data_IF_789191463232
#
_entry.id   IF_789191463232
#
_cell.length_a   1.000
_cell.length_b   1.000
_cell.length_c   1.000
_cell.angle_alpha   90.00
_cell.angle_beta   90.00
_cell.angle_gamma   90.00
#
_symmetry.space_group_name_H-M   'P 1'
#
loop_
_entity.id
_entity.type
_entity.pdbx_description
1 polymer ?
#
# COMPACT_ATOMS: atom_id res chain seq x y z
N UNK A 1 47.91 -56.52 -28.80
CA UNK A 1 46.11 -56.09 -28.57
C UNK A 1 45.92 -55.65 -27.12
N UNK A 2 46.28 -55.75 -25.84
CA UNK A 2 46.29 -55.56 -24.36
C UNK A 2 46.58 -54.53 -24.46
N UNK A 3 47.37 -53.49 -25.14
CA UNK A 3 47.70 -52.36 -25.04
C UNK A 3 46.72 -51.31 -25.59
N UNK A 4 46.00 -51.10 -26.74
CA UNK A 4 44.90 -50.44 -27.33
C UNK A 4 43.63 -51.12 -26.11
N UNK A 5 43.08 -52.07 -25.94
CA UNK A 5 42.27 -51.89 -24.96
C UNK A 5 42.09 -51.06 -24.23
N UNK A 6 43.45 -50.96 -23.16
CA UNK A 6 43.50 -50.17 -22.22
C UNK A 6 43.68 -48.84 -22.82
N UNK A 7 43.78 -47.94 -23.69
CA UNK A 7 43.24 -46.44 -24.29
C UNK A 7 41.88 -46.47 -24.50
N UNK A 8 41.12 -47.35 -25.24
CA UNK A 8 40.09 -47.24 -25.05
C UNK A 8 39.08 -47.48 -23.99
N UNK A 9 39.42 -47.93 -23.15
CA UNK A 9 39.12 -48.10 -21.90
C UNK A 9 39.25 -46.52 -21.17
N UNK A 10 40.40 -45.79 -20.92
CA UNK A 10 40.54 -44.75 -20.84
C UNK A 10 39.38 -43.46 -21.23
N UNK A 11 39.58 -43.94 -22.23
CA UNK A 11 39.07 -42.81 -23.46
C UNK A 11 37.48 -42.78 -22.77
N UNK A 12 36.99 -43.86 -22.95
CA UNK A 12 35.58 -44.14 -22.56
C UNK A 12 35.11 -43.40 -21.13
N UNK A 13 36.25 -43.77 -20.22
CA UNK A 13 35.86 -43.34 -18.72
C UNK A 13 35.88 -41.53 -18.60
N UNK A 14 36.83 -40.77 -19.50
CA UNK A 14 36.95 -39.25 -19.66
C UNK A 14 35.84 -38.59 -20.44
N UNK A 15 35.02 -39.82 -21.51
CA UNK A 15 33.91 -39.14 -22.06
C UNK A 15 32.46 -39.10 -21.06
N UNK A 16 32.67 -40.40 -20.26
CA UNK A 16 31.46 -40.47 -19.04
C UNK A 16 31.73 -39.05 -17.77
N UNK A 17 32.65 -39.01 -17.76
CA UNK A 17 32.95 -37.97 -16.49
C UNK A 17 32.72 -36.55 -17.21
N UNK A 18 32.51 -36.34 -18.27
CA UNK A 18 32.34 -35.11 -19.20
C UNK A 18 30.69 -34.57 -19.30
N UNK A 19 30.26 -35.82 -19.03
CA UNK A 19 28.62 -35.79 -18.79
C UNK A 19 27.77 -35.67 -17.79
N UNK A 20 28.80 -35.32 -16.84
CA UNK A 20 28.33 -35.08 -15.23
C UNK A 20 28.38 -33.86 -14.67
N UNK A 21 29.21 -32.53 -15.69
CA UNK A 21 29.16 -31.68 -15.31
C UNK A 21 28.74 -30.41 -16.24
N UNK A 22 27.33 -31.49 -16.68
CA UNK A 22 26.48 -29.97 -17.51
C UNK A 22 25.04 -30.00 -17.06
N UNK A 23 25.39 -30.16 -15.65
CA UNK A 23 23.87 -30.24 -14.18
C UNK A 23 24.27 -28.93 -13.67
N UNK A 24 24.69 -27.59 -14.36
CA UNK A 24 24.61 -26.28 -14.46
C UNK A 24 22.71 -25.97 -14.85
N UNK A 25 21.85 -26.37 -13.79
CA UNK A 25 20.73 -26.09 -14.06
C UNK A 25 20.55 -24.34 -14.41
N UNK A 26 20.21 -24.36 -16.10
CA UNK A 26 19.99 -22.88 -16.26
C UNK A 26 18.64 -23.01 -15.79
N UNK A 27 18.37 -21.48 -14.66
CA UNK A 27 16.89 -21.27 -14.27
C UNK A 27 16.97 -21.18 -16.16
N UNK A 28 15.56 -22.38 -15.84
CA UNK A 28 14.52 -22.09 -17.16
C UNK A 28 14.15 -20.66 -17.36
N UNK A 29 14.56 -19.64 -17.96
CA UNK A 29 13.83 -18.13 -18.19
C UNK A 29 11.91 -18.72 -18.38
N UNK A 30 11.45 -19.02 -16.67
CA UNK A 30 9.98 -18.79 -17.25
C UNK A 30 9.12 -18.27 -17.99
N UNK A 31 8.55 -17.82 -18.69
CA UNK A 31 8.03 -16.86 -19.01
C UNK A 31 6.98 -16.31 -18.02
N UNK A 32 6.99 -15.26 -17.34
CA UNK A 32 6.63 -14.92 -15.98
C UNK A 32 4.97 -14.04 -16.69
N UNK A 33 4.21 -13.82 -16.22
CA UNK A 33 3.15 -13.99 -16.30
C UNK A 33 3.38 -12.45 -15.74
N UNK A 34 3.06 -11.56 -17.05
CA UNK A 34 3.06 -10.06 -16.70
C UNK A 34 1.88 -9.45 -15.70
N UNK A 35 1.52 -8.73 -14.90
CA UNK A 35 0.12 -8.46 -13.99
C UNK A 35 0.48 -6.62 -14.00
N UNK A 36 -0.34 -5.93 -14.38
CA UNK A 36 -0.70 -4.32 -14.69
C UNK A 36 -1.43 -3.85 -13.56
N UNK A 37 -0.25 -3.52 -12.17
CA UNK A 37 -0.64 -3.34 -10.90
C UNK A 37 -0.50 -1.76 -11.03
N UNK A 38 -1.68 -0.94 -10.52
CA UNK A 38 -1.65 0.48 -10.55
C UNK A 38 -1.83 0.73 -9.06
N UNK A 39 -0.76 1.56 -8.50
CA UNK A 39 -0.54 1.84 -7.05
C UNK A 39 -1.56 3.51 -7.23
N UNK A 40 -2.33 4.02 -6.17
CA UNK A 40 -2.52 5.14 -6.19
C UNK A 40 -1.39 6.39 -5.82
N UNK A 41 -0.60 6.07 -5.40
CA UNK A 41 0.77 6.73 -5.21
C UNK A 41 2.14 6.10 -4.68
N UNK A 42 2.99 6.75 -5.16
CA UNK A 42 4.46 5.59 -4.61
C UNK A 42 4.70 6.71 -3.67
N UNK A 43 4.68 5.46 -2.51
CA UNK A 43 5.12 5.98 -1.20
C UNK A 43 5.42 5.14 -0.29
N UNK A 44 6.55 5.54 0.37
CA UNK A 44 6.74 4.23 1.77
C UNK A 44 6.14 3.47 2.62
N UNK A 45 4.79 4.25 2.72
CA UNK A 45 3.81 3.61 3.11
C UNK A 45 3.18 1.90 2.64
N UNK A 46 4.02 1.64 1.12
CA UNK A 46 3.41 0.35 0.68
C UNK A 46 4.53 -0.44 0.73
N UNK A 47 5.76 -0.19 1.48
CA UNK A 47 6.61 -0.69 1.81
C UNK A 47 7.27 -2.38 1.42
N UNK A 48 5.86 -3.05 1.91
CA UNK A 48 5.98 -4.47 1.75
C UNK A 48 5.61 -4.96 0.28
N UNK A 49 4.71 -3.87 0.00
CA UNK A 49 4.48 -3.97 -1.77
C UNK A 49 5.90 -3.95 -3.12
N UNK A 50 6.36 -3.46 -2.23
CA UNK A 50 7.94 -2.52 -2.85
C UNK A 50 9.36 -3.71 -2.72
N UNK A 51 9.26 -4.34 -1.28
CA UNK A 51 9.97 -5.67 -0.64
C UNK A 51 9.91 -6.53 -1.31
N UNK A 52 8.18 -7.03 -1.75
CA UNK A 52 7.47 -8.05 -2.66
C UNK A 52 8.08 -8.52 -4.13
N UNK A 53 8.38 -7.11 -4.38
CA UNK A 53 8.82 -6.87 -6.25
C UNK A 53 10.00 -7.00 -6.12
N UNK A 54 11.33 -6.36 -5.21
CA UNK A 54 12.29 -6.42 -5.44
C UNK A 54 13.27 -7.48 -4.73
N UNK A 55 12.57 -8.37 -3.37
CA UNK A 55 13.19 -9.61 -3.13
C UNK A 55 12.64 -10.66 -4.31
N UNK A 56 12.31 -11.19 -5.06
CA UNK A 56 11.92 -11.66 -5.89
C UNK A 56 10.21 -12.55 -5.77
N UNK A 57 9.78 -12.06 -5.07
CA UNK A 57 8.38 -13.05 -4.43
C UNK A 57 7.54 -13.15 -5.26
N UNK A 58 6.95 -11.97 -6.22
CA UNK A 58 6.33 -12.08 -7.62
C UNK A 58 7.01 -13.22 -8.46
N UNK A 59 8.29 -13.34 -8.74
CA UNK A 59 8.86 -14.36 -9.60
C UNK A 59 8.72 -15.31 -9.31
N UNK A 60 9.55 -15.59 -7.77
CA UNK A 60 8.92 -17.15 -7.53
C UNK A 60 7.11 -17.85 -7.03
N UNK A 61 6.42 -16.58 -7.64
CA UNK A 61 5.18 -17.47 -7.67
C UNK A 61 4.70 -17.25 -9.46
N UNK A 62 5.90 -17.00 -10.17
CA UNK A 62 5.66 -16.62 -11.81
C UNK A 62 5.22 -15.76 -12.35
N UNK A 63 5.19 -14.79 -11.46
CA UNK A 63 4.64 -13.33 -11.89
C UNK A 63 5.81 -12.30 -11.83
N UNK A 64 5.56 -11.35 -12.90
CA UNK A 64 6.17 -10.12 -12.99
C UNK A 64 5.06 -8.97 -12.70
N UNK A 65 5.80 -7.97 -12.51
CA UNK A 65 4.80 -6.60 -12.13
C UNK A 65 5.11 -5.59 -13.24
N UNK A 66 4.32 -4.84 -13.70
CA UNK A 66 4.53 -3.70 -14.44
C UNK A 66 3.20 -2.57 -13.79
N UNK A 67 4.12 -1.55 -12.58
CA UNK A 67 3.70 -1.21 -11.76
C UNK A 67 3.58 0.23 -12.19
N UNK A 68 2.55 0.81 -12.61
CA UNK A 68 1.77 2.28 -12.58
C UNK A 68 1.45 2.73 -11.36
N UNK A 69 1.24 4.21 -11.25
CA UNK A 69 0.92 5.04 -10.28
C UNK A 69 0.08 5.89 -11.18
N UNK A 70 -1.20 5.58 -10.14
CA UNK A 70 -2.33 6.85 -10.90
C UNK A 70 -2.45 7.87 -10.41
N UNK A 71 -2.08 8.28 -9.00
CA UNK A 71 -2.02 9.60 -8.41
C UNK A 71 -3.08 10.24 -8.24
N UNK A 72 -4.00 9.42 -7.26
CA UNK A 72 -4.89 9.21 -7.25
C UNK A 72 -6.23 7.90 -7.07
N UNK A 73 -7.22 7.93 -6.12
CA UNK A 73 -7.84 6.63 -6.07
C UNK A 73 -8.73 6.28 -7.23
N UNK A 74 -9.64 7.60 -7.35
CA UNK A 74 -10.51 7.55 -8.47
C UNK A 74 -9.78 7.10 -10.05
N UNK A 75 -8.85 7.91 -10.17
CA UNK A 75 -7.62 7.01 -11.11
C UNK A 75 -7.12 5.74 -11.62
N UNK A 76 -6.76 5.45 -10.28
CA UNK A 76 -6.23 3.76 -10.38
C UNK A 76 -7.83 2.74 -10.31
N UNK A 77 -9.14 3.09 -9.91
CA UNK A 77 -10.31 2.76 -10.22
C UNK A 77 -10.77 3.07 -11.12
N UNK A 78 -10.48 3.84 -12.19
CA UNK A 78 -10.43 3.72 -13.69
C UNK A 78 -9.73 2.99 -14.46
N UNK A 79 -8.58 2.90 -14.27
CA UNK A 79 -7.59 2.01 -15.00
C UNK A 79 -8.01 0.47 -14.41
N UNK A 80 -8.35 0.38 -13.46
CA UNK A 80 -9.13 -1.14 -13.57
C UNK A 80 -9.77 -1.79 -14.34
N UNK A 81 -11.02 -0.61 -14.22
CA UNK A 81 -12.89 -0.49 -14.78
C UNK A 81 -12.31 -0.37 -16.04
N UNK A 82 -11.41 0.36 -17.15
CA UNK A 82 -11.02 0.19 -18.37
C UNK A 82 -10.74 -1.14 -18.55
N UNK A 83 -10.09 -1.75 -17.85
CA UNK A 83 -9.33 -3.36 -18.44
C UNK A 83 -7.53 -2.76 -18.55
N UNK A 84 -7.11 -1.33 -18.42
CA UNK A 84 -5.89 -1.06 -18.86
C UNK A 84 -4.75 -1.26 -17.68
N UNK A 85 -5.66 -1.46 -16.49
CA UNK A 85 -4.81 -2.18 -15.05
C UNK A 85 -5.06 -3.54 -14.75
N UNK A 86 -4.26 -4.51 -14.76
CA UNK A 86 -5.17 -6.14 -14.15
C UNK A 86 -5.94 -6.32 -12.50
N UNK A 87 -4.83 -4.68 -11.70
CA UNK A 87 -4.46 -5.17 -10.51
C UNK A 87 -4.94 -3.53 -9.91
N UNK A 88 -5.99 -2.92 -8.97
CA UNK A 88 -6.05 -1.98 -8.48
C UNK A 88 -5.36 -1.78 -7.03
N UNK A 89 -4.48 -1.10 -6.69
CA UNK A 89 -4.24 -0.80 -4.91
C UNK A 89 -4.50 0.73 -4.48
N UNK A 90 -5.43 0.45 -3.86
CA UNK A 90 -5.94 2.08 -3.68
C UNK A 90 -6.56 1.71 -2.06
N UNK A 91 -7.56 2.94 -1.50
CA UNK A 91 -8.13 2.93 -0.62
C UNK A 91 -9.74 2.51 -0.67
N UNK A 92 -10.53 1.26 -0.18
CA UNK A 92 -11.35 0.43 -0.30
C UNK A 92 -12.45 1.14 -0.23
N UNK A 93 -12.68 2.75 -0.30
CA UNK A 93 -13.67 3.69 -0.52
C UNK A 93 -14.51 3.56 -2.05
N UNK A 94 -12.98 3.00 -2.91
CA UNK A 94 -13.18 3.25 -3.95
C UNK A 94 -14.34 2.15 -4.90
N UNK A 95 -14.14 1.28 -4.03
CA UNK A 95 -15.03 -0.56 -4.17
C UNK A 95 -15.92 -0.15 -3.84
N UNK A 96 -16.64 0.59 -2.33
CA UNK A 96 -17.42 0.76 -2.05
C UNK A 96 -18.83 1.55 -3.03
N UNK A 97 -17.97 2.94 -3.25
CA UNK A 97 -18.71 4.05 -4.27
C UNK A 97 -18.87 3.18 -6.01
N UNK A 98 -18.39 2.17 -6.34
CA UNK A 98 -18.40 1.63 -7.58
C UNK A 98 -19.51 0.51 -7.43
N UNK A 99 -20.01 -0.19 -6.60
CA UNK A 99 -20.80 -0.83 -5.69
C UNK A 99 -22.29 -0.20 -5.65
N UNK A 100 -22.21 0.94 -5.23
CA UNK A 100 -23.18 1.80 -4.89
C UNK A 100 -23.85 2.28 -6.33
N UNK A 101 -22.90 2.51 -7.14
CA UNK A 101 -23.40 2.88 -8.58
C UNK A 101 -23.92 2.01 -9.27
N UNK A 102 -23.99 0.95 -8.83
CA UNK A 102 -24.95 -0.71 -9.70
C UNK A 102 -24.29 -1.44 -10.38
N UNK A 103 -22.66 -1.27 -11.13
CA UNK A 103 -22.29 -1.67 -12.08
C UNK A 103 -22.58 -3.00 -12.13
N UNK A 104 -22.37 -4.09 -12.95
CA UNK A 104 -22.73 -5.63 -12.93
C UNK A 104 -21.56 -5.74 -12.78
N UNK A 105 -20.11 -5.92 -13.24
CA UNK A 105 -18.87 -6.17 -13.06
C UNK A 105 -18.02 -5.15 -11.95
N UNK A 106 -18.80 -4.85 -10.66
CA UNK A 106 -17.94 -4.34 -9.64
C UNK A 106 -16.61 -4.85 -9.79
N UNK A 107 -15.65 -3.75 -8.75
CA UNK A 107 -14.39 -4.66 -8.32
C UNK A 107 -14.38 -4.98 -6.88
N UNK A 108 -13.68 -6.29 -6.63
CA UNK A 108 -13.99 -7.11 -5.34
C UNK A 108 -12.43 -6.60 -4.92
N UNK A 109 -12.90 -6.86 -3.50
CA UNK A 109 -10.77 -6.54 -2.40
C UNK A 109 -10.80 -8.17 -2.02
N UNK A 110 -9.50 -8.20 -2.30
CA UNK A 110 -8.93 -9.49 -2.23
C UNK A 110 -7.77 -9.60 -0.88
N UNK A 111 -7.25 -8.52 -0.80
CA UNK A 111 -6.12 -8.46 -0.10
C UNK A 111 -5.49 -7.03 0.47
N UNK A 112 -5.43 -6.77 1.68
CA UNK A 112 -4.71 -5.51 2.54
C UNK A 112 -3.76 -5.36 2.54
N UNK A 113 -2.80 -4.16 2.62
CA UNK A 113 -1.03 -3.98 2.91
C UNK A 113 -1.33 -3.16 4.51
N UNK A 114 -1.82 -1.85 3.81
CA UNK A 114 -2.01 -1.17 4.96
C UNK A 114 -3.31 -0.89 5.89
N UNK A 115 -3.42 -1.23 7.56
CA UNK A 115 -4.57 -1.34 8.26
C UNK A 115 -5.07 -0.14 9.23
N UNK A 116 -4.19 0.91 9.19
CA UNK A 116 -4.54 2.41 9.47
C UNK A 116 -4.64 3.81 8.48
N UNK A 117 -4.42 4.87 8.43
CA UNK A 117 -3.71 5.94 8.12
C UNK A 117 -2.43 6.48 8.27
N UNK A 118 -2.12 6.51 7.01
CA UNK A 118 -0.59 6.48 7.11
C UNK A 118 -0.32 8.29 6.85
N UNK A 119 -1.12 9.34 7.48
CA UNK A 119 -0.58 11.02 7.47
C UNK A 119 -0.44 11.03 9.20
N UNK A 120 0.24 11.97 8.91
CA UNK A 120 0.94 12.32 10.05
C UNK A 120 0.15 14.31 9.97
N UNK A 121 0.10 14.58 11.20
CA UNK A 121 -0.81 16.21 11.75
C UNK A 121 1.06 16.58 11.89
N UNK A 122 1.19 17.78 10.92
CA UNK A 122 2.61 18.41 11.21
C UNK A 122 2.17 19.98 11.06
N UNK A 123 2.29 20.66 12.68
CA UNK A 123 2.45 22.19 13.17
C UNK A 123 3.66 22.94 12.57
N UNK A 124 3.42 24.09 12.79
CA UNK A 124 4.56 25.14 12.69
C UNK A 124 5.39 25.47 13.52
N UNK A 125 5.04 24.69 14.85
CA UNK A 125 6.11 24.86 15.64
C UNK A 125 5.87 23.12 16.74
N UNK A 126 7.16 23.10 17.26
CA UNK A 126 7.14 21.30 17.98
C UNK A 126 6.67 21.85 19.39
N UNK A 127 5.43 21.07 19.36
CA UNK A 127 4.42 21.28 19.72
C UNK A 127 4.36 19.53 20.65
N UNK A 128 5.11 19.70 22.37
CA UNK A 128 5.92 18.29 23.25
C UNK A 128 4.15 17.95 23.50
N UNK A 129 3.71 18.73 23.61
CA UNK A 129 2.06 18.62 24.72
C UNK A 129 0.88 18.85 24.04
N UNK A 130 1.19 18.75 22.50
CA UNK A 130 -0.22 18.74 21.67
C UNK A 130 -1.63 18.07 22.18
N UNK A 131 -2.34 19.09 21.80
CA UNK A 131 -3.95 18.20 21.94
C UNK A 131 -4.64 18.68 20.54
N UNK A 132 -5.42 17.87 20.28
CA UNK A 132 -6.52 17.75 19.43
C UNK A 132 -7.08 18.79 19.77
N UNK A 133 -7.83 19.00 20.62
CA UNK A 133 -9.03 20.47 20.72
C UNK A 133 -8.14 22.11 20.67
N UNK A 134 -7.12 21.95 21.15
CA UNK A 134 -6.00 23.10 20.48
C UNK A 134 -6.49 23.26 19.16
N UNK A 135 -6.69 22.59 18.04
CA UNK A 135 -7.24 23.02 16.27
C UNK A 135 -8.12 24.12 16.54
N UNK A 136 -9.00 24.04 17.55
CA UNK A 136 -10.00 25.12 17.64
C UNK A 136 -9.86 26.11 16.36
N UNK A 137 -10.48 26.83 15.79
CA UNK A 137 -10.16 28.25 15.18
C UNK A 137 -8.99 28.36 14.28
N UNK A 138 -7.91 27.08 13.82
CA UNK A 138 -7.15 26.92 13.50
C UNK A 138 -7.64 25.98 11.97
N UNK A 139 -6.42 26.49 10.84
CA UNK A 139 -6.79 26.28 9.70
C UNK A 139 -5.62 25.39 9.09
N UNK A 140 -6.26 24.05 8.86
CA UNK A 140 -5.65 22.83 8.55
C UNK A 140 -5.83 22.46 6.96
N UNK A 141 -4.50 22.26 6.06
CA UNK A 141 -4.83 21.70 4.85
C UNK A 141 -4.80 19.81 5.09
N UNK A 142 -6.01 19.96 4.62
CA UNK A 142 -6.68 18.34 4.90
C UNK A 142 -6.21 17.59 3.30
N UNK A 143 -6.97 16.38 3.15
CA UNK A 143 -6.63 16.17 1.78
C UNK A 143 -7.70 15.87 1.01
N UNK A 144 -7.89 15.92 -0.51
CA UNK A 144 -9.24 15.64 -1.33
C UNK A 144 -10.36 15.12 -0.73
N UNK A 145 -11.91 15.78 -0.67
CA UNK A 145 -12.63 15.70 -0.63
C UNK A 145 -12.97 13.94 -0.82
N UNK A 146 -13.95 13.51 0.36
CA UNK A 146 -14.39 12.10 -0.09
C UNK A 146 -13.38 10.85 -0.40
N UNK A 147 -12.14 11.42 -0.09
CA UNK A 147 -10.94 10.60 0.15
C UNK A 147 -10.61 10.06 1.22
N UNK A 148 -10.51 8.89 1.30
CA UNK A 148 -9.88 7.95 3.06
C UNK A 148 -8.84 8.87 4.12
N UNK A 149 -7.87 9.65 3.84
CA UNK A 149 -7.45 10.61 4.17
C UNK A 149 -8.08 11.58 5.00
N UNK A 150 -8.77 12.31 4.08
CA UNK A 150 -9.68 13.99 4.70
C UNK A 150 -10.83 13.21 5.94
N UNK A 151 -11.45 12.30 4.91
CA UNK A 151 -12.22 11.69 5.95
C UNK A 151 -12.25 11.43 6.81
N UNK A 152 -10.82 10.64 6.97
CA UNK A 152 -10.48 10.09 8.51
C UNK A 152 -10.01 11.47 9.44
N UNK A 153 -9.42 12.38 8.70
CA UNK A 153 -9.04 13.34 9.54
C UNK A 153 -10.54 14.06 10.14
N UNK A 154 -11.42 14.12 9.48
CA UNK A 154 -12.90 14.98 9.95
C UNK A 154 -13.06 13.81 11.31
N UNK A 155 -13.18 13.17 10.88
CA UNK A 155 -13.49 11.72 12.08
C UNK A 155 -12.34 11.66 13.12
N UNK A 156 -11.25 11.70 13.08
CA UNK A 156 -10.26 12.38 14.11
C UNK A 156 -10.72 13.77 15.07
N UNK A 157 -11.18 14.64 14.23
CA UNK A 157 -11.51 15.99 14.48
C UNK A 157 -12.74 15.91 15.87
N UNK A 158 -13.47 15.35 15.22
CA UNK A 158 -15.10 14.99 15.94
C UNK A 158 -14.78 14.07 16.96
N UNK A 159 -13.94 13.36 16.91
CA UNK A 159 -13.49 12.03 17.78
C UNK A 159 -13.00 13.04 19.51
N UNK A 160 -12.18 13.96 19.04
CA UNK A 160 -11.87 15.12 20.22
C UNK A 160 -12.55 16.54 20.08
N UNK A 161 -14.24 16.33 19.89
CA UNK A 161 -15.29 16.57 20.24
C UNK A 161 -15.58 18.56 19.06
N UNK A 162 -14.32 18.69 18.16
CA UNK A 162 -14.08 19.46 16.89
C UNK A 162 -15.04 19.10 15.98
N UNK A 163 -15.54 20.17 15.73
CA UNK A 163 -16.83 20.38 14.22
C UNK A 163 -16.25 20.42 13.23
N UNK A 164 -15.67 19.70 12.17
CA UNK A 164 -14.72 20.07 11.04
C UNK A 164 -15.19 21.01 10.20
N UNK A 165 -16.49 21.48 10.49
CA UNK A 165 -17.20 22.98 9.42
C UNK A 165 -17.38 23.76 10.30
N UNK A 166 -16.98 23.89 11.39
CA UNK A 166 -17.43 25.00 12.41
C UNK A 166 -16.41 25.36 13.24
N UNK A 167 -15.63 24.60 13.88
CA UNK A 167 -14.58 24.81 14.43
C UNK A 167 -13.12 24.95 14.25
N UNK A 168 -13.21 24.38 12.59
CA UNK A 168 -11.52 24.33 12.11
C UNK A 168 -11.79 25.15 10.50
N UNK A 169 -10.73 25.45 10.64
CA UNK A 169 -10.90 26.00 8.61
C UNK A 169 -10.25 25.09 8.06
N UNK A 170 -11.00 24.02 7.15
CA UNK A 170 -10.24 22.95 6.59
C UNK A 170 -9.99 23.37 4.91
N UNK A 171 -8.62 23.28 4.82
CA UNK A 171 -8.15 23.75 3.12
C UNK A 171 -8.32 21.99 2.59
N UNK A 172 -9.07 22.07 1.49
CA UNK A 172 -9.39 20.88 0.67
C UNK A 172 -9.16 20.43 -0.72
N UNK A 173 -8.89 22.19 -1.57
CA UNK A 173 -8.94 21.92 -2.47
C UNK A 173 -7.26 21.89 -3.17
N UNK A 174 -6.67 21.41 -2.48
CA UNK A 174 -5.45 21.54 -2.98
C UNK A 174 -5.01 20.13 -3.34
N UNK A 175 -4.00 19.95 -4.42
CA UNK A 175 -3.17 18.56 -5.03
C UNK A 175 -2.23 18.23 -4.17
N UNK A 176 -2.65 16.70 -3.93
CA UNK A 176 -1.86 16.29 -2.85
C UNK A 176 -0.18 16.34 -2.91
N UNK A 177 0.28 16.62 -4.05
CA UNK A 177 1.87 16.95 -3.80
C UNK A 177 1.61 18.29 -3.89
N UNK A 178 0.54 19.33 -3.75
CA UNK A 178 0.39 20.51 -3.57
C UNK A 178 0.97 21.15 -1.87
N UNK A 179 0.44 20.36 -1.57
CA UNK A 179 0.04 20.71 0.21
C UNK A 179 1.36 21.17 0.88
N UNK A 180 2.43 20.12 1.09
CA UNK A 180 3.51 20.52 1.73
C UNK A 180 4.33 22.15 1.40
N UNK A 181 3.97 22.01 -0.58
CA UNK A 181 4.53 23.59 -0.61
C UNK A 181 3.96 24.66 0.08
N UNK A 182 3.07 24.19 -0.21
CA UNK A 182 1.27 25.46 0.68
C UNK A 182 1.44 25.47 1.80
N UNK A 183 2.19 24.56 2.10
CA UNK A 183 2.53 24.89 3.93
C UNK A 183 3.52 25.60 4.38
N UNK A 184 5.10 25.15 3.58
CA UNK A 184 6.16 25.66 3.93
C UNK A 184 5.87 27.08 3.12
N UNK A 185 5.22 27.92 2.13
CA UNK A 185 5.03 28.93 1.74
C UNK A 185 3.96 29.87 2.81
N UNK A 186 3.84 29.66 3.68
CA UNK A 186 2.99 29.75 5.12
C UNK A 186 1.13 29.64 4.94
N UNK A 187 0.67 29.06 4.14
CA UNK A 187 -0.52 28.19 4.27
C UNK A 187 -0.77 27.36 5.11
N UNK A 188 -1.85 27.77 5.90
CA UNK A 188 -2.69 27.53 7.09
C UNK A 188 -1.49 26.63 8.27
N UNK A 189 -2.55 26.60 9.35
CA UNK A 189 -1.60 26.38 11.10
C UNK A 189 -0.88 25.41 10.95
N UNK A 190 -1.87 23.94 10.43
CA UNK A 190 -1.62 22.62 10.14
C UNK A 190 -1.77 21.82 9.03
N UNK A 191 -1.06 21.10 8.46
CA UNK A 191 -1.20 19.78 7.66
C UNK A 191 -1.07 18.78 7.49
N UNK A 192 -2.16 17.76 6.93
CA UNK A 192 -2.06 16.36 7.12
C UNK A 192 -1.05 15.65 6.11
N UNK A 193 -0.19 15.54 6.22
CA UNK A 193 1.34 14.77 5.41
C UNK A 193 1.53 13.25 5.25
N UNK A 194 1.55 12.73 4.29
CA UNK A 194 2.34 11.17 4.08
C UNK A 194 3.67 11.23 4.26
N UNK A 195 4.49 10.35 4.63
CA UNK A 195 6.01 9.86 4.85
C UNK A 195 6.24 9.68 3.46
N UNK A 196 7.58 10.50 2.75
CA UNK A 196 8.52 10.83 3.53
C UNK A 196 8.28 12.41 4.21
N UNK A 197 7.34 13.00 3.29
CA UNK A 197 7.14 14.37 3.36
C UNK A 197 7.28 15.49 4.76
N UNK A 198 6.17 14.35 5.74
CA UNK A 198 6.40 14.87 7.64
C UNK A 198 7.53 15.40 7.37
N UNK A 199 8.46 13.90 7.51
CA UNK A 199 9.38 13.92 8.13
C UNK A 199 10.56 14.82 7.62
N UNK A 200 10.83 14.90 5.84
CA UNK A 200 11.21 15.87 5.23
C UNK A 200 11.28 17.69 5.62
N UNK A 201 9.49 17.91 6.51
CA UNK A 201 9.65 19.52 6.83
C UNK A 201 10.21 19.30 8.04
N UNK A 202 10.06 18.48 9.41
CA UNK A 202 11.06 18.23 10.23
C UNK A 202 12.20 18.39 10.39
N UNK A 203 13.38 17.44 9.55
CA UNK A 203 14.57 17.71 9.17
C UNK A 203 15.10 18.87 8.75
N UNK A 204 14.19 20.10 7.82
CA UNK A 204 14.23 21.32 7.52
C UNK A 204 13.97 22.27 8.32
N UNK A 205 12.90 21.80 9.42
CA UNK A 205 12.60 22.94 10.65
C UNK A 205 11.71 23.83 9.95
N UNK A 206 10.88 23.67 9.11
CA UNK A 206 10.32 24.06 8.20
C UNK A 206 8.20 23.48 8.80
N UNK A 207 8.45 22.42 9.77
CA UNK A 207 7.42 21.67 10.07
C UNK A 207 7.77 21.11 11.23
N UNK A 208 6.67 20.37 11.81
CA UNK A 208 7.23 19.27 13.36
C UNK A 208 5.96 18.85 13.22
N UNK A 209 5.70 17.39 13.77
CA UNK A 209 4.99 16.17 13.67
C UNK A 209 4.80 16.29 14.80
N UNK A 210 3.31 16.61 15.01
CA UNK A 210 2.49 17.28 16.28
C UNK A 210 2.09 15.59 16.94
N UNK A 211 1.10 15.13 16.19
CA UNK A 211 0.75 13.50 15.74
C UNK A 211 0.70 12.85 15.18
N UNK A 212 -0.03 11.64 15.12
CA UNK A 212 -0.53 10.71 13.74
C UNK A 212 -1.77 10.66 13.97
N UNK A 213 -2.45 10.84 12.56
CA UNK A 213 -4.05 10.78 12.36
C UNK A 213 -4.43 9.03 12.43
N UNK A 214 -3.76 8.53 11.89
CA UNK A 214 -3.64 7.11 12.11
C UNK A 214 -3.90 6.67 13.18
N UNK A 215 -2.97 6.76 14.44
CA UNK A 215 -2.64 6.35 15.83
C UNK A 215 -3.99 6.85 16.21
N UNK A 216 -4.79 7.84 16.13
CA UNK A 216 -5.69 8.22 16.32
C UNK A 216 -7.40 8.29 16.23
N UNK A 217 -6.95 7.84 15.02
CA UNK A 217 -7.84 6.98 14.41
C UNK A 217 -8.36 5.65 14.21
N UNK A 218 -7.11 4.95 14.70
CA UNK A 218 -7.61 3.28 14.68
C UNK A 218 -7.21 2.59 14.09
N UNK A 219 -7.52 0.91 13.96
CA UNK A 219 -7.45 0.37 13.13
C UNK A 219 -8.54 0.53 12.31
N UNK A 220 -8.23 0.77 10.90
CA UNK A 220 -9.28 0.63 9.43
C UNK A 220 -9.16 -0.09 8.08
N UNK A 221 -9.86 -0.42 7.45
CA UNK A 221 -8.99 -0.87 5.76
C UNK A 221 -8.46 0.31 5.19
N UNK A 222 -7.53 0.21 5.21
CA UNK A 222 -6.88 1.94 4.37
C UNK A 222 -6.57 1.45 3.10
N UNK A 223 -5.12 0.64 3.19
CA UNK A 223 -4.95 0.56 1.41
C UNK A 223 -5.21 -1.01 1.02
N UNK A 224 -6.02 -1.34 0.27
CA UNK A 224 -6.18 -2.68 -0.43
C UNK A 224 -5.95 -3.09 -1.79
N UNK A 225 -5.80 -4.09 -1.99
CA UNK A 225 -5.40 -4.83 -3.30
C UNK A 225 -7.45 -5.17 -4.04
N UNK A 226 -7.27 -4.99 -5.00
CA UNK A 226 -9.08 -5.18 -5.84
C UNK A 226 -8.39 -5.56 -7.80
N UNK A 227 -9.90 -6.06 -8.04
CA UNK A 227 -9.41 -6.47 -9.58
C UNK A 227 -11.41 -6.57 -9.64
N UNK A 228 -11.65 -6.29 -11.12
CA UNK A 228 -12.64 -6.82 -11.19
C UNK A 228 -13.77 -8.23 -11.12
N UNK A 229 -14.81 -8.07 -10.74
CA UNK A 229 -15.19 -9.32 -10.46
C UNK A 229 -14.86 -10.91 -11.83
N UNK A 230 -15.11 -9.96 -12.72
CA UNK A 230 -15.23 -11.11 -14.24
C UNK A 230 -13.57 -11.25 -14.69
N UNK A 231 -12.34 -9.99 -13.73
CA UNK A 231 -11.10 -10.57 -13.36
C UNK A 231 -10.82 -12.07 -13.10
N UNK A 232 -11.25 -11.65 -11.75
CA UNK A 232 -11.50 -12.69 -10.91
C UNK A 232 -11.62 -14.07 -11.05
N UNK A 233 -12.60 -14.03 -11.16
CA UNK A 233 -13.07 -15.85 -11.59
C UNK A 233 -12.58 -15.95 -12.79
N UNK A 234 -12.55 -15.36 -13.65
CA UNK A 234 -11.68 -16.28 -15.11
C UNK A 234 -9.97 -16.17 -14.65
N UNK A 235 -9.44 -15.70 -13.64
CA UNK A 235 -7.68 -15.93 -13.41
C UNK A 235 -7.95 -15.86 -11.85
N UNK A 236 -8.24 -16.88 -11.21
CA UNK A 236 -8.58 -16.78 -10.10
C UNK A 236 -6.72 -17.52 -9.16
N UNK A 237 -5.93 -18.44 -10.19
CA UNK A 237 -4.77 -18.82 -9.94
C UNK A 237 -4.41 -17.66 -9.93
N UNK A 238 -3.96 -16.81 -10.75
CA UNK A 238 -3.42 -15.50 -11.32
C UNK A 238 -3.24 -14.43 -9.45
N UNK A 239 -4.68 -14.77 -9.17
CA UNK A 239 -5.06 -14.00 -7.81
C UNK A 239 -4.27 -14.41 -6.75
N UNK A 240 -4.32 -16.05 -6.40
CA UNK A 240 -3.88 -16.22 -5.51
C UNK A 240 -2.27 -16.03 -5.66
N UNK A 241 -2.06 -16.41 -6.77
CA UNK A 241 0.04 -16.29 -6.55
C UNK A 241 0.05 -14.36 -6.49
N UNK A 242 -0.51 -14.12 -6.78
CA UNK A 242 -0.18 -12.64 -6.39
C UNK A 242 -0.74 -12.08 -4.94
N UNK A 243 -1.36 -12.43 -4.24
CA UNK A 243 -1.54 -12.65 -2.97
C UNK A 243 -0.73 -13.38 -2.00
N UNK A 244 0.10 -14.62 -2.22
CA UNK A 244 0.85 -14.96 -2.25
C UNK A 244 1.89 -14.30 -1.54
N UNK A 245 2.26 -13.59 -3.19
CA UNK A 245 3.58 -13.01 -3.20
C UNK A 245 3.93 -11.74 -1.92
N UNK A 246 2.31 -10.90 -2.04
CA UNK A 246 2.40 -9.70 -1.19
C UNK A 246 2.48 -10.41 0.49
N UNK A 247 1.42 -11.37 0.81
CA UNK A 247 2.03 -11.86 2.37
C UNK A 247 3.24 -11.97 2.72
N UNK A 248 4.14 -13.05 1.51
CA UNK A 248 5.75 -13.12 2.27
C UNK A 248 6.36 -11.67 2.03
N UNK A 249 5.61 -11.07 0.92
CA UNK A 249 6.66 -9.61 1.07
C UNK A 249 6.04 -8.98 2.48
N UNK A 250 4.66 -9.09 3.15
CA UNK A 250 3.95 -8.65 4.47
C UNK A 250 5.06 -9.14 5.72
N UNK A 251 5.26 -10.67 5.59
CA UNK A 251 5.73 -11.49 6.43
C UNK A 251 7.69 -10.83 6.35
N UNK A 252 8.24 -10.68 5.05
CA UNK A 252 9.55 -10.46 5.03
C UNK A 252 9.59 -8.83 5.81
N UNK A 253 9.09 -7.74 5.30
CA UNK A 253 9.14 -6.70 5.65
C UNK A 253 8.80 -6.39 7.36
N UNK A 254 7.93 -7.21 8.26
CA UNK A 254 7.70 -7.54 9.98
C UNK A 254 8.58 -8.41 10.49
N UNK A 255 9.85 -9.10 9.75
CA UNK A 255 10.87 -9.70 10.28
C UNK A 255 12.03 -8.99 9.57
N UNK A 256 12.23 -8.13 9.42
CA UNK A 256 13.33 -7.68 8.80
C UNK A 256 13.42 -6.12 9.55
N UNK A 257 14.81 -6.02 9.85
CA UNK A 257 14.98 -4.40 10.16
C UNK A 257 14.76 -3.19 9.55
N UNK A 258 14.02 -2.28 9.87
CA UNK A 258 13.67 -0.71 9.19
C UNK A 258 14.68 -0.52 8.28
N UNK A 259 16.48 -0.80 8.55
CA UNK A 259 17.38 -0.54 7.31
C UNK A 259 17.42 -1.24 6.08
N UNK A 260 17.32 -2.34 6.78
CA UNK A 260 17.16 -3.76 5.24
C UNK A 260 15.93 -3.65 4.15
N UNK A 261 14.50 -3.06 5.03
CA UNK A 261 13.11 -3.12 4.72
C UNK A 261 13.54 -1.57 3.47
N UNK A 262 14.35 -0.36 4.17
CA UNK A 262 14.53 0.49 3.34
C UNK A 262 15.54 0.50 2.28
N UNK A 263 16.42 -0.17 2.28
CA UNK A 263 17.31 -0.72 1.58
C UNK A 263 16.59 -1.30 0.60
N UNK A 264 15.81 -2.34 0.88
CA UNK A 264 15.03 -3.09 0.09
C UNK A 264 14.06 -2.28 -1.31
N UNK A 265 13.66 -1.68 -0.87
CA UNK A 265 12.55 -0.32 -1.46
C UNK A 265 13.29 1.12 -2.22
N UNK A 266 14.65 0.62 -1.54
CA UNK A 266 15.22 2.29 -2.41
C UNK A 266 15.12 2.65 -3.57
N UNK A 267 15.55 1.57 -4.84
CA UNK A 267 15.21 1.70 -5.85
C UNK A 267 14.02 2.21 -6.15
N UNK A 268 12.35 2.82 -5.55
CA UNK A 268 11.73 3.55 -5.80
C UNK A 268 11.50 4.31 -5.26
N UNK A 269 12.49 4.96 -4.74
CA UNK A 269 13.02 6.17 -4.14
C UNK A 269 13.90 6.81 -4.20
N UNK A 270 14.29 7.06 -6.13
CA UNK A 270 15.38 7.74 -6.23
C UNK A 270 15.91 9.47 -6.01
N UNK A 271 17.08 9.24 -5.55
CA UNK A 271 17.37 10.31 -4.41
C UNK A 271 17.17 9.64 -3.15
N UNK A 272 16.46 9.59 -2.51
CA UNK A 272 15.92 9.39 -1.13
C UNK A 272 17.18 9.11 -0.57
N UNK A 273 17.72 9.69 0.66
CA UNK A 273 19.04 9.24 1.85
C UNK A 273 17.94 7.87 2.54
N UNK A 274 18.75 6.71 2.43
CA UNK A 274 18.80 5.57 3.22
C UNK A 274 17.96 5.76 4.72
N UNK A 275 18.97 6.95 4.99
CA UNK A 275 18.94 6.93 6.87
C UNK A 275 17.55 7.85 7.04
N UNK A 276 16.54 8.48 5.65
CA UNK A 276 15.36 9.01 5.43
C UNK A 276 14.32 7.70 5.53
N UNK A 277 14.24 7.12 4.21
CA UNK A 277 13.77 5.56 4.17
C UNK A 277 13.63 5.34 5.68
N UNK A 278 14.76 4.99 6.36
CA UNK A 278 14.58 3.96 7.36
C UNK A 278 13.97 4.23 8.19
N UNK A 279 13.90 5.69 8.19
CA UNK A 279 13.36 6.77 9.56
C UNK A 279 12.09 6.43 9.32
N UNK A 280 11.56 6.48 7.95
CA UNK A 280 9.87 6.72 7.07
C UNK A 280 9.50 5.17 7.96
N UNK A 281 9.98 4.44 7.43
CA UNK A 281 9.92 3.02 8.15
C UNK A 281 9.42 2.34 9.86
N UNK A 282 10.45 2.91 10.02
CA UNK A 282 10.41 3.15 11.45
C UNK A 282 8.91 3.82 12.38
N UNK A 283 8.50 4.94 11.11
CA UNK A 283 7.81 5.82 11.55
C UNK A 283 6.35 5.01 11.65
N UNK A 284 6.55 4.65 10.41
CA UNK A 284 5.14 3.52 10.09
C UNK A 284 4.71 2.42 10.55
N UNK A 285 5.73 1.70 10.97
CA UNK A 285 5.85 0.68 12.17
C UNK A 285 5.27 1.14 13.33
N UNK A 286 5.95 2.17 13.79
CA UNK A 286 5.32 2.78 15.19
C UNK A 286 3.93 2.97 15.20
N UNK A 287 3.01 3.52 14.26
CA UNK A 287 1.65 3.66 14.24
C UNK A 287 1.28 2.42 13.85
N UNK A 288 1.95 1.22 14.02
CA UNK A 288 1.43 0.04 13.60
C UNK A 288 0.12 0.00 12.32
N UNK A 289 1.39 0.68 11.27
CA UNK A 289 0.62 0.87 9.78
C UNK A 289 0.74 -0.12 8.31
N UNK A 290 1.50 -1.03 8.51
CA UNK A 290 1.60 -2.11 8.34
C UNK A 290 0.43 -3.14 8.40
N UNK A 291 -0.21 -4.30 7.53
CA UNK A 291 -1.25 -5.46 7.57
C UNK A 291 0.25 -6.31 7.76
N UNK A 292 0.47 -7.59 8.67
CA UNK A 292 1.11 -8.30 9.06
C UNK A 292 0.75 -10.14 8.10
N UNK A 293 -0.40 -9.77 7.25
CA UNK A 293 -1.19 -10.54 6.52
C UNK A 293 -1.96 -9.89 5.65
N UNK A 294 -2.31 -10.38 4.49
CA UNK A 294 -3.04 -10.14 3.54
C UNK A 294 -4.65 -9.95 3.90
N UNK A 295 -5.22 -10.44 5.16
CA UNK A 295 -6.84 -10.47 5.83
C UNK A 295 -7.18 -8.90 5.72
N UNK A 296 -8.00 -8.55 5.09
CA UNK A 296 -9.42 -7.47 5.04
C UNK A 296 -10.14 -7.83 6.19
N UNK A 297 -10.43 -7.24 7.22
CA UNK A 297 -11.33 -7.60 8.70
C UNK A 297 -12.67 -7.23 8.22
N UNK A 298 -14.17 -7.14 8.15
CA UNK A 298 -14.73 -6.79 8.52
C UNK A 298 -15.37 -5.80 9.43
N UNK A 299 -14.83 -6.01 10.51
CA UNK A 299 -14.71 -4.49 11.63
C UNK A 299 -14.17 -3.60 10.78
N UNK A 300 -12.89 -3.82 10.18
CA UNK A 300 -11.84 -2.85 9.78
C UNK A 300 -12.44 -1.79 8.56
N UNK A 301 -13.14 -2.53 7.86
CA UNK A 301 -14.49 -2.13 6.77
C UNK A 301 -15.34 -1.28 7.10
N UNK A 302 -16.03 -2.43 8.00
CA UNK A 302 -17.34 -1.64 8.75
C UNK A 302 -16.91 -0.35 9.17
N UNK A 303 -16.10 0.08 9.90
CA UNK A 303 -15.44 1.28 10.84
C UNK A 303 -14.78 2.36 9.54
N UNK A 304 -14.70 1.90 8.46
CA UNK A 304 -14.55 2.90 7.22
C UNK A 304 -15.83 3.28 6.80
N UNK A 305 -17.00 2.51 6.46
CA UNK A 305 -17.86 2.89 6.21
C UNK A 305 -18.74 3.55 7.50
N UNK A 306 -18.49 3.68 8.35
CA UNK A 306 -19.24 4.86 9.20
C UNK A 306 -17.92 5.92 9.08
N UNK A 307 -16.53 6.06 8.97
CA UNK A 307 -15.81 7.54 8.61
C UNK A 307 -16.60 7.84 7.74
N UNK A 308 -17.03 7.12 6.40
CA UNK A 308 -17.52 7.55 5.19
C UNK A 308 -18.98 8.58 5.61
N UNK A 309 -19.98 7.41 5.95
CA UNK A 309 -21.10 8.42 6.50
C UNK A 309 -21.05 9.39 7.45
N UNK A 310 -20.23 9.44 8.11
CA UNK A 310 -19.91 10.87 9.13
C UNK A 310 -19.33 11.61 8.25
N UNK A 311 -18.32 11.69 7.12
CA UNK A 311 -18.15 12.33 6.58
C UNK A 311 -19.42 13.39 5.72
N UNK A 312 -20.17 12.09 5.00
CA UNK A 312 -21.17 12.67 3.80
C UNK A 312 -21.92 10.75 3.55
N UNK A 313 -23.23 10.97 4.15
CA UNK A 313 -23.74 9.90 4.19
C UNK A 313 -24.31 9.55 2.56
N UNK A 314 -24.78 10.63 1.69
CA UNK A 314 -24.97 10.02 0.61
C UNK A 314 -23.75 9.61 -0.55
N UNK A 315 -22.30 9.92 0.05
CA UNK A 315 -21.56 8.90 -1.12
C UNK A 315 -21.82 7.49 -0.80
N UNK A 316 -21.88 6.61 0.05
CA UNK A 316 -22.52 5.42 0.42
C UNK A 316 -24.60 5.54 1.05
N UNK A 317 -25.21 5.68 -0.06
CA UNK A 317 -26.56 5.55 0.35
C UNK A 317 -26.49 4.14 1.24
N UNK A 318 -26.35 2.54 0.78
CA UNK A 318 -26.54 1.75 1.05
C UNK A 318 -25.00 1.04 1.22
N UNK A 319 -25.51 0.60 2.50
CA UNK A 319 -23.26 -0.37 2.97
C UNK A 319 -23.83 -1.45 2.35
N UNK A 320 -22.37 -2.06 1.12
CA UNK A 320 -22.68 -3.03 0.74
C UNK A 320 -22.50 -4.31 2.00
N UNK A 321 -22.64 -5.00 1.80
CA UNK A 321 -22.59 -6.12 2.84
C UNK A 321 -20.64 -6.82 2.64
N UNK A 322 -20.37 -7.11 3.90
CA UNK A 322 -18.94 -7.24 3.75
C UNK A 322 -18.57 -8.44 2.47
N UNK A 323 -19.18 -9.63 2.32
CA UNK A 323 -19.19 -10.73 1.50
C UNK A 323 -19.53 -10.73 0.15
N UNK A 324 -20.14 -9.29 -0.58
CA UNK A 324 -20.30 -9.15 -1.66
C UNK A 324 -19.78 -8.21 -2.10
N UNK A 325 -18.58 -7.46 -1.40
CA UNK A 325 -17.39 -6.94 -2.26
C UNK A 325 -16.04 -7.03 -1.50
N UNK A 326 -15.72 -8.58 -0.87
CA UNK A 326 -14.43 -8.58 0.17
C UNK A 326 -14.88 -10.40 -0.46
N UNK A 327 -13.49 -10.81 -0.98
CA UNK A 327 -13.24 -12.16 -1.22
C UNK A 327 -12.02 -12.72 -0.23
N UNK A 328 -11.93 -12.96 0.93
CA UNK A 328 -10.96 -13.40 1.88
C UNK A 328 -10.28 -14.50 1.39
N UNK A 329 -10.79 -15.24 0.84
CA UNK A 329 -10.27 -17.23 0.32
C UNK A 329 -8.82 -16.89 -0.05
N UNK A 330 -8.44 -15.94 -0.74
CA UNK A 330 -7.13 -15.73 -1.31
C UNK A 330 -6.08 -15.51 -0.25
N UNK A 331 -6.62 -14.77 0.51
CA UNK A 331 -5.70 -14.22 2.27
C UNK A 331 -5.58 -15.71 2.49
N UNK A 332 -7.08 -16.07 3.13
CA UNK A 332 -6.85 -17.44 4.09
C UNK A 332 -5.99 -18.30 3.51
N UNK A 333 -6.15 -18.45 1.87
CA UNK A 333 -5.09 -19.66 1.04
C UNK A 333 -3.43 -19.06 1.65
N UNK A 334 -3.42 -17.70 1.02
CA UNK A 334 -1.76 -17.48 1.09
C UNK A 334 -0.89 -17.76 2.97
N UNK A 335 -2.05 -17.10 3.79
CA UNK A 335 -1.59 -17.18 5.01
C UNK A 335 -0.91 -18.98 5.49
N UNK A 336 -2.13 -19.89 4.78
CA UNK A 336 -1.93 -21.24 5.03
C UNK A 336 -0.86 -22.19 3.98
N UNK A 337 -0.28 -21.32 3.59
CA UNK A 337 0.57 -22.03 2.79
C UNK A 337 2.38 -21.89 3.64
#
# INVERSE_FOLDING_TARGET
MRKKIKFLSLCISILFSLFLLNSCGTKSTSNLQTIKLNEVVRSVFYAPMYAAINQGFFEDEGLSIDLATGQGADKTMQEVLSGTSDIGFCGPEQVIYIYNQGREDYPVLFAQLTKTDGSFLVGRSNEENFKWESLKGKTIIGGRPGGVPEMTLEYVLKNHGLDPKTDVDLITNLAFTATAGAFTAGTGDYVALFEPTASMLESQKTGYVVDSVGKQAGGIAYTCYFTTKSYMDENPETVQKFTNAIYTGQVWADTHSDEEVAKSIQSFFPGSDLAVLTKVVENYRAIGAFSVDPTLSESDLTKLMDIIQSYDKTLIPTRPAYKDIVNTSFAEKAIKK
#
